data_IF_427436389503
#
_entry.id   IF_427436389503
#
_cell.length_a   1.000
_cell.length_b   1.000
_cell.length_c   1.000
_cell.angle_alpha   90.00
_cell.angle_beta   90.00
_cell.angle_gamma   90.00
#
_symmetry.space_group_name_H-M   'P 1'
#
loop_
_entity.id
_entity.type
_entity.pdbx_description
1 polymer ?
#
# COMPACT_ATOMS: atom_id res chain seq x y z
N UNK A 1 17.42 18.16 -1.26
CA UNK A 1 16.24 17.23 -0.65
C UNK A 1 16.27 16.99 0.67
N UNK A 2 15.20 17.66 1.33
CA UNK A 2 15.36 16.84 2.78
C UNK A 2 15.09 15.34 3.16
N UNK A 3 16.46 14.91 4.23
CA UNK A 3 16.38 13.66 4.42
C UNK A 3 14.88 12.30 4.95
N UNK A 4 14.18 13.61 5.67
CA UNK A 4 12.61 12.97 5.75
C UNK A 4 11.77 12.61 4.46
N UNK A 5 11.66 13.49 3.41
CA UNK A 5 11.29 13.00 2.30
C UNK A 5 11.68 11.66 1.49
N UNK A 6 12.86 11.77 1.25
CA UNK A 6 13.49 10.59 0.51
C UNK A 6 12.88 9.38 1.26
N UNK A 7 13.12 9.74 3.13
CA UNK A 7 13.04 8.27 3.88
C UNK A 7 11.60 7.81 3.61
N UNK A 8 10.43 8.93 3.76
CA UNK A 8 9.04 8.62 2.98
C UNK A 8 8.78 8.18 2.17
N UNK A 9 9.47 8.85 1.40
CA UNK A 9 9.67 7.99 -0.48
C UNK A 9 10.12 6.25 -0.33
N UNK A 10 11.01 6.38 0.27
CA UNK A 10 11.43 4.84 0.39
C UNK A 10 10.44 4.11 1.08
N UNK A 11 10.57 4.35 2.67
CA UNK A 11 9.26 3.60 3.12
C UNK A 11 7.80 3.16 2.32
N UNK A 12 7.26 4.27 2.03
CA UNK A 12 6.04 3.80 1.34
C UNK A 12 6.52 3.27 -0.44
N UNK A 13 7.18 3.22 -1.22
CA UNK A 13 7.98 2.35 -1.95
C UNK A 13 8.35 0.74 -1.80
N UNK A 14 8.97 0.62 -0.23
CA UNK A 14 8.66 -0.73 -0.16
C UNK A 14 7.41 -1.57 0.51
N UNK A 15 6.67 -0.42 1.16
CA UNK A 15 5.51 -1.00 1.42
C UNK A 15 4.76 -1.33 0.15
N UNK A 16 4.19 -0.34 -1.28
CA UNK A 16 3.69 -0.45 -1.92
C UNK A 16 4.43 -1.98 -2.34
N UNK A 17 5.46 -2.27 -2.97
CA UNK A 17 5.71 -3.11 -3.39
C UNK A 17 5.83 -4.72 -2.60
N UNK A 18 6.18 -4.67 -1.40
CA UNK A 18 5.94 -5.85 -0.55
C UNK A 18 4.43 -6.03 -0.54
N UNK A 19 3.26 -5.53 -0.58
CA UNK A 19 2.08 -5.74 -0.72
C UNK A 19 1.66 -6.22 -1.97
N UNK A 20 2.12 -5.48 -2.92
CA UNK A 20 2.22 -6.09 -4.45
C UNK A 20 2.68 -7.68 -4.63
N UNK A 21 3.61 -7.97 -3.72
CA UNK A 21 4.06 -9.00 -4.21
C UNK A 21 3.31 -10.09 -3.18
N UNK A 22 2.66 -9.72 -2.01
CA UNK A 22 1.96 -10.72 -1.12
C UNK A 22 0.33 -10.77 -1.63
N UNK A 23 -0.23 -9.44 -2.02
CA UNK A 23 -1.55 -9.54 -2.73
C UNK A 23 -1.67 -8.85 -4.15
N UNK A 24 -1.06 -8.97 -4.41
CA UNK A 24 -0.79 -8.39 -6.32
C UNK A 24 -0.91 -9.86 -7.01
N UNK A 25 -1.76 -9.56 -8.04
CA UNK A 25 -2.51 -11.01 -9.47
C UNK A 25 -1.40 -10.31 -10.55
N UNK A 26 -1.99 -9.06 -10.65
CA UNK A 26 -1.21 -8.50 -12.27
C UNK A 26 -0.35 -7.47 -12.22
N UNK A 27 0.87 -7.33 -12.97
CA UNK A 27 1.82 -6.39 -12.65
C UNK A 27 1.16 -5.25 -13.31
N UNK A 28 -0.08 -4.79 -13.82
CA UNK A 28 -0.52 -3.53 -14.04
C UNK A 28 -1.31 -3.07 -12.71
N UNK A 29 -1.06 -4.03 -11.22
CA UNK A 29 -1.79 -3.68 -10.49
C UNK A 29 -0.25 -2.77 -9.59
N UNK A 30 0.99 -3.12 -10.30
CA UNK A 30 2.19 -2.14 -9.50
C UNK A 30 2.16 -0.88 -9.33
N UNK A 31 2.28 -0.13 -9.95
CA UNK A 31 1.79 1.12 -10.29
C UNK A 31 0.66 2.36 -9.05
N UNK A 32 -0.40 1.05 -9.31
CA UNK A 32 -2.10 1.99 -8.56
C UNK A 32 -1.29 1.44 -6.86
N UNK A 33 -0.43 0.76 -6.71
CA UNK A 33 -0.30 0.27 -5.40
C UNK A 33 0.94 0.70 -5.03
N UNK A 34 1.66 1.36 -5.07
CA UNK A 34 2.55 2.36 -5.22
C UNK A 34 2.29 3.82 -5.09
N UNK A 35 1.74 4.23 -5.98
CA UNK A 35 0.80 5.53 -5.71
C UNK A 35 -0.03 5.45 -4.91
N UNK A 36 -0.68 4.43 -4.48
CA UNK A 36 -2.00 4.44 -3.00
C UNK A 36 -1.00 4.14 -2.08
N UNK A 37 0.17 3.90 -2.01
CA UNK A 37 0.75 3.40 -1.49
C UNK A 37 1.39 4.96 -0.57
N UNK A 38 2.31 5.91 -1.67
CA UNK A 38 2.67 6.67 -1.38
C UNK A 38 1.40 7.91 -0.62
N UNK A 39 0.58 7.95 -1.48
CA UNK A 39 -0.69 9.14 -1.19
C UNK A 39 -1.27 8.78 0.61
N UNK A 40 -1.20 7.33 0.71
CA UNK A 40 -1.61 6.54 1.79
C UNK A 40 -0.42 6.90 3.42
N UNK A 41 0.53 6.95 2.67
CA UNK A 41 1.98 7.51 3.36
C UNK A 41 1.71 8.92 4.41
N UNK A 42 1.75 9.45 2.75
CA UNK A 42 1.51 11.43 2.95
C UNK A 42 0.31 11.63 3.66
N UNK A 43 -0.18 11.04 3.39
CA UNK A 43 -1.55 11.53 3.50
C UNK A 43 -2.32 11.07 5.30
N UNK A 44 -1.22 10.00 5.82
CA UNK A 44 -0.85 9.27 7.45
C UNK A 44 -0.05 10.40 7.99
N UNK A 45 0.67 11.07 7.31
CA UNK A 45 1.66 11.83 7.56
C UNK A 45 1.11 13.40 8.17
N UNK A 46 0.41 13.71 7.11
CA UNK A 46 -0.12 15.25 7.38
C UNK A 46 -0.76 14.73 8.41
N UNK A 47 -2.14 14.19 8.42
CA UNK A 47 -3.46 14.11 9.39
C UNK A 47 -2.55 13.72 11.03
N UNK A 48 -1.16 13.16 10.79
CA UNK A 48 -1.16 12.90 12.27
C UNK A 48 0.01 14.31 12.81
N UNK A 49 0.63 15.17 11.77
CA UNK A 49 1.15 16.16 12.07
C UNK A 49 0.15 17.07 12.71
N UNK A 50 -1.31 17.29 12.10
CA UNK A 50 -2.66 17.85 12.14
C UNK A 50 -2.98 17.22 13.45
N UNK A 51 -3.36 16.53 13.84
CA UNK A 51 -3.83 15.72 15.05
C UNK A 51 -2.78 15.81 16.51
N UNK A 52 -1.54 16.36 16.07
CA UNK A 52 -0.48 16.46 17.24
C UNK A 52 -0.49 15.14 17.70
N UNK A 53 -0.11 14.27 17.01
CA UNK A 53 0.36 12.68 17.06
C UNK A 53 1.85 12.60 17.17
N UNK A 54 2.35 12.57 18.69
CA UNK A 54 3.95 12.30 18.76
C UNK A 54 4.08 10.73 18.39
N UNK A 55 3.18 9.71 18.44
CA UNK A 55 3.29 8.32 18.88
C UNK A 55 4.38 7.46 17.80
N UNK A 56 5.62 7.32 18.08
CA UNK A 56 6.32 6.57 17.06
C UNK A 56 7.40 7.78 16.20
N UNK A 57 7.00 8.96 16.55
CA UNK A 57 8.44 9.66 15.75
C UNK A 57 9.81 9.62 15.81
N UNK A 58 10.48 9.49 13.99
CA UNK A 58 11.23 8.88 13.71
C UNK A 58 11.78 10.51 13.12
N UNK A 59 12.13 11.23 13.97
CA UNK A 59 12.72 12.79 13.43
C UNK A 59 11.65 13.93 13.31
N UNK A 60 11.39 14.25 12.56
CA UNK A 60 10.15 14.67 12.11
C UNK A 60 8.69 13.64 11.66
N UNK A 61 9.25 12.76 11.51
CA UNK A 61 7.73 11.64 10.90
C UNK A 61 7.17 10.89 11.65
N UNK A 62 5.73 11.37 11.97
CA UNK A 62 4.89 10.04 12.83
C UNK A 62 4.87 8.69 11.98
N UNK A 63 5.97 8.24 12.38
CA UNK A 63 6.21 6.70 11.41
C UNK A 63 5.33 6.04 11.57
N UNK A 64 4.31 5.60 12.51
CA UNK A 64 3.41 4.67 13.02
C UNK A 64 2.43 5.25 12.14
N UNK A 65 1.83 6.82 12.15
CA UNK A 65 0.73 7.05 11.56
C UNK A 65 0.88 7.26 10.07
N UNK A 66 1.65 7.74 9.60
CA UNK A 66 1.85 7.33 8.09
C UNK A 66 2.01 5.80 7.73
N UNK A 67 2.86 5.08 8.15
CA UNK A 67 2.54 3.81 7.98
C UNK A 67 1.25 2.96 7.76
N UNK A 68 0.25 3.53 9.05
CA UNK A 68 -1.27 3.31 8.68
C UNK A 68 -2.13 3.95 7.46
N UNK A 69 -1.81 4.91 7.44
CA UNK A 69 -2.01 5.61 6.30
C UNK A 69 -1.72 4.93 5.07
N UNK A 70 -0.23 4.51 4.80
CA UNK A 70 -0.18 3.85 3.45
C UNK A 70 -0.89 2.09 3.76
N UNK A 71 -1.21 1.50 4.27
CA UNK A 71 -1.86 0.34 4.82
C UNK A 71 -2.90 0.56 4.58
N UNK A 72 -3.69 1.77 4.60
CA UNK A 72 -5.29 2.08 4.45
C UNK A 72 -5.70 2.17 3.42
N UNK A 73 -4.31 3.16 2.26
CA UNK A 73 -4.32 3.39 0.77
C UNK A 73 -4.72 2.12 -0.15
N UNK A 74 -3.52 0.93 0.44
CA UNK A 74 -3.04 -0.06 -0.06
C UNK A 74 -4.19 -1.12 -0.13
N UNK A 75 -5.09 -1.15 0.98
CA UNK A 75 -6.41 -1.79 1.39
C UNK A 75 -7.42 -1.29 0.68
N UNK A 76 -7.37 -0.36 0.31
CA UNK A 76 -8.59 0.56 -0.36
C UNK A 76 -8.21 -0.10 -1.92
N UNK A 77 -7.07 0.43 -2.26
CA UNK A 77 -6.38 -0.06 -3.94
C UNK A 77 -6.82 -1.44 -4.24
N UNK A 78 -6.68 -2.38 -3.13
CA UNK A 78 -6.35 -3.64 -3.29
C UNK A 78 -8.05 -4.23 -3.45
N UNK A 79 -9.11 -3.58 -2.48
CA UNK A 79 -10.12 -3.84 -2.49
C UNK A 79 -10.66 -3.27 -3.64
N UNK A 80 -10.29 -2.55 -4.45
CA UNK A 80 -11.13 -2.21 -5.70
C UNK A 80 -10.57 -3.30 -6.85
N UNK A 81 -9.01 -3.54 -6.34
CA UNK A 81 -8.29 -4.22 -7.70
C UNK A 81 -8.51 -6.20 -7.45
N UNK A 82 -9.17 -6.35 -6.28
CA UNK A 82 -9.31 -7.66 -6.23
C UNK A 82 -10.69 -8.55 -7.18
N UNK A 83 -10.08 -9.42 -8.48
CA UNK A 83 -11.62 -9.32 -9.11
C UNK A 83 -11.45 -10.74 -8.43
N UNK A 84 -13.11 -11.17 -8.76
CA UNK A 84 -13.97 -12.13 -8.25
C UNK A 84 -13.08 -13.19 -8.13
N UNK A 85 -13.43 -14.43 -7.16
CA UNK A 85 -12.73 -15.80 -7.89
C UNK A 85 -13.66 -16.27 -8.99
N UNK A 86 -12.25 -16.26 -10.44
CA UNK A 86 -13.11 -16.86 -11.69
C UNK A 86 -13.23 -18.24 -11.11
N UNK A 87 -14.58 -18.94 -11.57
CA UNK A 87 -15.12 -19.93 -11.11
C UNK A 87 -14.15 -21.25 -11.84
N UNK A 88 -13.37 -21.78 -10.82
CA UNK A 88 -12.79 -22.93 -11.31
C UNK A 88 -13.90 -24.01 -12.20
N UNK A 89 -13.85 -23.27 -13.59
CA UNK A 89 -14.11 -24.47 -14.88
C UNK A 89 -13.32 -26.01 -15.15
N UNK A 90 -14.21 -26.27 -14.12
CA UNK A 90 -13.61 -27.83 -13.80
C UNK A 90 -13.50 -28.13 -15.17
N UNK A 91 -12.56 -28.42 -15.69
CA UNK A 91 -12.62 -29.12 -17.27
C UNK A 91 -12.76 -30.22 -16.83
N UNK A 92 -13.63 -30.48 -17.61
CA UNK A 92 -14.50 -32.43 -17.34
C UNK A 92 -12.84 -33.20 -18.45
N UNK A 93 -12.87 -33.84 -17.36
CA UNK A 93 -11.46 -35.08 -18.19
C UNK A 93 -12.59 -35.81 -19.62
N UNK A 94 -11.99 -34.93 -20.81
CA UNK A 94 -12.63 -35.99 -22.10
C UNK A 94 -12.29 -37.18 -22.48
N UNK A 95 -13.59 -37.79 -21.67
CA UNK A 95 -13.18 -39.60 -21.71
C UNK A 95 -13.48 -40.22 -23.42
N UNK A 96 -12.31 -40.23 -24.10
CA UNK A 96 -12.44 -41.28 -25.44
C UNK A 96 -11.11 -41.82 -25.28
#
# INVERSE_FOLDING_TARGET
MSPSLVLSIVLASIYGLLFHSLAGRRLWQLPCFWLSAVIGFTGGEILAVLAGAELFRVGSIPLLAASAGAFFGLLVCWFFTSPLPEPRTRRRPARR
#
